data_IF_715186712257
#
_entry.id   IF_715186712257
#
_cell.length_a   1.000
_cell.length_b   1.000
_cell.length_c   1.000
_cell.angle_alpha   90.00
_cell.angle_beta   90.00
_cell.angle_gamma   90.00
#
_symmetry.space_group_name_H-M   'P 1'
#
loop_
_entity.id
_entity.type
_entity.pdbx_description
1 polymer ?
#
# COMPACT_ATOMS: atom_id res chain seq x y z
N UNK A 1 10.06 11.71 10.55
CA UNK A 1 9.12 11.37 11.51
C UNK A 1 9.94 10.33 12.49
N UNK A 2 10.29 10.54 13.73
CA UNK A 2 10.96 9.22 14.68
C UNK A 2 9.80 7.80 14.32
N UNK A 3 10.37 6.98 15.26
CA UNK A 3 9.59 5.55 15.10
C UNK A 3 8.33 5.54 15.67
N UNK A 4 8.85 6.42 17.09
CA UNK A 4 7.75 6.93 18.00
C UNK A 4 6.20 7.91 17.58
N UNK A 5 6.68 8.53 16.72
CA UNK A 5 5.80 9.82 16.12
C UNK A 5 4.87 8.60 15.17
N UNK A 6 5.51 7.56 14.52
CA UNK A 6 4.71 6.80 13.58
C UNK A 6 3.42 6.05 14.32
N UNK A 7 4.18 5.34 15.28
CA UNK A 7 3.24 4.58 16.21
C UNK A 7 2.10 5.58 16.99
N UNK A 8 2.43 6.66 17.09
CA UNK A 8 1.84 7.55 17.77
C UNK A 8 0.53 7.83 16.69
N UNK A 9 0.78 8.46 15.19
CA UNK A 9 0.16 8.08 14.38
C UNK A 9 -0.50 6.99 14.04
N UNK A 10 -0.52 5.59 13.61
CA UNK A 10 -0.83 4.88 13.29
C UNK A 10 -2.49 4.43 14.36
N UNK A 11 -2.48 4.94 15.18
CA UNK A 11 -3.21 4.85 16.45
C UNK A 11 -4.88 5.42 16.08
N UNK A 12 -4.31 6.52 15.31
CA UNK A 12 -5.53 7.33 14.57
C UNK A 12 -6.35 6.84 13.29
N UNK A 13 -5.99 5.65 12.34
CA UNK A 13 -6.43 5.38 11.32
C UNK A 13 -6.85 3.56 11.53
N UNK A 14 -7.94 3.19 11.24
CA UNK A 14 -7.99 1.71 10.84
C UNK A 14 -7.67 1.50 9.43
N UNK A 15 -6.28 0.22 9.48
CA UNK A 15 -5.71 -0.32 8.43
C UNK A 15 -6.46 -1.38 8.30
N UNK A 16 -6.98 -1.63 6.63
CA UNK A 16 -7.28 -2.88 6.22
C UNK A 16 -5.93 -3.48 5.80
N UNK A 17 -4.70 -2.85 4.98
CA UNK A 17 -3.49 -3.60 4.31
C UNK A 17 -2.48 -3.47 5.84
N UNK A 18 -1.45 -4.24 5.94
CA UNK A 18 -0.31 -4.41 6.41
C UNK A 18 1.03 -4.16 5.22
N UNK A 19 1.04 -2.61 5.64
CA UNK A 19 2.51 -2.11 5.07
C UNK A 19 3.32 -2.18 5.89
N UNK A 20 4.78 -2.53 5.12
CA UNK A 20 6.45 -1.85 5.77
C UNK A 20 6.45 -0.65 5.93
N UNK A 21 6.81 -0.01 6.28
CA UNK A 21 6.77 1.54 6.90
C UNK A 21 8.68 2.05 7.04
N UNK A 22 9.26 1.18 8.16
CA UNK A 22 10.41 1.09 8.52
C UNK A 22 10.82 -0.31 8.83
N UNK A 23 11.93 -0.31 8.89
CA UNK A 23 12.81 -2.15 9.05
C UNK A 23 11.71 -2.73 10.18
N UNK A 24 11.31 -1.72 11.34
CA UNK A 24 10.89 -2.48 12.63
C UNK A 24 9.12 -2.33 12.60
N UNK A 25 8.68 -1.81 11.93
CA UNK A 25 7.32 -0.69 11.65
C UNK A 25 6.58 -1.18 10.27
N UNK A 26 5.17 -1.77 10.91
CA UNK A 26 4.36 -2.09 9.19
C UNK A 26 3.13 -1.50 10.18
N UNK A 27 1.95 -1.10 9.44
CA UNK A 27 0.64 -1.11 9.51
C UNK A 27 0.10 -2.21 10.20
N UNK A 28 -0.83 -2.35 11.08
CA UNK A 28 -1.76 -3.65 11.83
C UNK A 28 -2.17 -4.71 11.24
N UNK A 29 -3.18 -3.69 9.99
CA UNK A 29 -3.78 -4.20 9.05
C UNK A 29 -4.55 -5.51 9.29
N UNK A 30 -5.89 -6.00 8.95
CA UNK A 30 -6.26 -7.20 8.92
C UNK A 30 -5.69 -8.67 8.46
N UNK A 31 -5.48 -9.63 9.48
CA UNK A 31 -4.73 -10.92 8.99
C UNK A 31 -5.31 -11.69 8.33
N UNK A 32 -6.81 -11.79 7.97
CA UNK A 32 -7.27 -12.61 7.02
C UNK A 32 -6.99 -12.88 5.61
N UNK A 33 -7.06 -11.22 4.73
CA UNK A 33 -6.93 -10.86 3.64
C UNK A 33 -5.15 -10.86 3.35
N UNK A 34 -4.46 -11.29 4.16
CA UNK A 34 -2.98 -11.33 3.68
C UNK A 34 -2.70 -12.11 2.59
N UNK A 35 -2.86 -13.69 2.63
CA UNK A 35 -2.57 -14.67 1.56
C UNK A 35 -2.72 -14.18 0.53
N UNK A 36 -3.99 -14.07 -0.16
CA UNK A 36 -4.60 -13.09 -0.95
C UNK A 36 -3.84 -12.53 -1.81
N UNK A 37 -3.53 -11.14 -0.62
CA UNK A 37 -2.43 -10.00 -1.61
C UNK A 37 -1.48 -10.11 -1.65
N UNK A 38 -0.67 -11.45 -0.97
CA UNK A 38 0.26 -11.63 -1.15
C UNK A 38 0.22 -12.67 -2.75
N UNK A 39 -0.34 -13.09 -3.50
CA UNK A 39 -0.83 -13.70 -4.79
C UNK A 39 -0.61 -12.46 -5.57
N UNK A 40 -1.40 -11.50 -5.28
CA UNK A 40 -1.59 -10.55 -6.43
C UNK A 40 -0.13 -9.52 -5.99
N UNK A 41 0.46 -9.27 -5.05
CA UNK A 41 2.11 -8.51 -5.22
C UNK A 41 2.75 -9.73 -5.86
N UNK A 42 2.54 -10.99 -5.58
CA UNK A 42 3.66 -11.82 -6.51
C UNK A 42 3.47 -11.80 -8.14
N UNK A 43 1.80 -11.37 -9.13
CA UNK A 43 1.91 -11.31 -10.17
C UNK A 43 2.26 -9.91 -10.51
N UNK A 44 1.51 -8.56 -9.33
CA UNK A 44 2.54 -7.26 -9.57
C UNK A 44 4.10 -7.19 -10.37
N UNK A 45 4.73 -7.84 -9.11
CA UNK A 45 6.19 -7.71 -9.26
C UNK A 45 6.82 -8.71 -10.88
N UNK A 46 6.17 -9.38 -11.06
CA UNK A 46 6.58 -10.11 -12.32
C UNK A 46 6.05 -9.11 -13.45
N UNK A 47 5.57 -7.98 -13.61
CA UNK A 47 5.32 -7.34 -14.87
C UNK A 47 6.37 -5.58 -14.81
N UNK A 48 6.72 -5.58 -15.99
CA UNK A 48 7.48 -4.41 -15.58
C UNK A 48 6.76 -3.20 -15.81
N UNK A 49 6.73 -2.24 -14.89
CA UNK A 49 6.21 -1.18 -15.08
C UNK A 49 6.83 0.57 -15.35
N UNK A 50 8.19 -0.28 -15.52
CA UNK A 50 9.42 0.77 -15.61
C UNK A 50 8.44 1.77 -16.59
N UNK A 51 8.40 3.28 -16.14
CA UNK A 51 8.08 4.66 -16.78
C UNK A 51 6.61 4.72 -17.55
N UNK A 52 5.90 3.44 -16.67
CA UNK A 52 3.90 3.66 -16.89
C UNK A 52 3.34 3.95 -16.18
N UNK A 53 1.90 4.24 -16.30
CA UNK A 53 1.13 5.13 -15.89
C UNK A 53 -0.09 3.56 -15.17
N UNK A 54 0.07 3.84 -14.17
CA UNK A 54 -0.65 2.45 -13.33
C UNK A 54 -2.06 3.20 -12.83
N UNK A 55 -3.42 2.96 -12.64
CA UNK A 55 -4.72 3.42 -12.30
C UNK A 55 -5.03 2.02 -11.08
N UNK A 56 -5.35 2.03 -9.53
CA UNK A 56 -5.28 1.17 -9.02
C UNK A 56 -6.65 1.78 -7.98
N UNK A 57 -7.49 0.97 -8.46
CA UNK A 57 -9.11 0.99 -8.31
C UNK A 57 -9.80 -0.02 -6.70
N UNK A 58 -9.82 0.57 -5.89
CA UNK A 58 -9.91 0.17 -4.78
C UNK A 58 -9.01 0.18 -3.87
N UNK A 59 -8.06 1.01 -3.77
CA UNK A 59 -6.93 1.05 -3.50
C UNK A 59 -6.88 0.85 -1.68
N UNK A 60 -7.71 1.60 -0.86
CA UNK A 60 -8.18 1.61 0.32
C UNK A 60 -6.62 2.00 0.68
N UNK A 61 -5.48 1.49 1.62
CA UNK A 61 -4.78 2.26 2.24
C UNK A 61 -3.43 2.28 1.30
N UNK A 62 -3.66 1.72 -0.31
CA UNK A 62 -2.49 1.78 -0.72
C UNK A 62 -1.71 0.81 -1.19
N UNK A 63 -1.50 -0.32 -1.18
CA UNK A 63 -0.88 -1.54 -0.82
C UNK A 63 -0.38 -1.93 -2.43
N UNK A 64 -0.90 -1.79 -3.40
CA UNK A 64 -0.79 -2.38 -4.31
C UNK A 64 -0.09 -0.92 -5.06
N UNK A 65 -0.34 0.44 -4.50
CA UNK A 65 -0.08 1.31 -5.29
C UNK A 65 0.95 1.70 -4.83
N UNK A 66 1.76 1.45 -4.01
CA UNK A 66 3.09 1.81 -3.34
C UNK A 66 3.75 0.39 -3.71
N UNK A 67 3.39 -0.52 -4.24
CA UNK A 67 4.29 -1.69 -4.71
C UNK A 67 4.68 -1.33 -6.46
N UNK A 68 3.42 -0.33 -7.12
CA UNK A 68 3.54 0.10 -8.08
C UNK A 68 4.70 0.88 -8.48
N UNK A 69 4.65 1.80 -7.43
CA UNK A 69 6.12 3.28 -7.51
C UNK A 69 6.93 2.72 -7.42
N UNK A 70 7.19 1.57 -6.31
CA UNK A 70 8.53 0.71 -5.86
C UNK A 70 9.43 0.20 -7.52
N UNK A 71 7.90 -0.27 -8.00
CA UNK A 71 8.22 -1.12 -9.53
C UNK A 71 9.02 -0.44 -10.36
N UNK A 72 8.81 1.14 -10.49
CA UNK A 72 8.83 2.20 -11.04
C UNK A 72 8.16 2.64 -12.00
N UNK A 73 6.75 2.55 -11.94
CA UNK A 73 5.73 3.37 -12.52
C UNK A 73 6.29 5.26 -12.69
N UNK A 74 5.65 5.38 -13.78
CA UNK A 74 5.75 6.81 -13.96
C UNK A 74 4.47 7.95 -13.22
N UNK A 75 3.97 7.00 -12.76
CA UNK A 75 2.59 7.71 -12.43
C UNK A 75 1.35 6.82 -11.73
N UNK A 76 1.07 6.96 -10.89
CA UNK A 76 0.11 6.04 -10.04
C UNK A 76 -0.96 6.91 -9.80
N UNK A 77 -2.27 6.32 -9.91
CA UNK A 77 -3.42 6.84 -9.39
C UNK A 77 -4.54 6.24 -8.79
N UNK A 78 -4.07 6.40 -7.55
CA UNK A 78 -5.09 5.18 -6.34
C UNK A 78 -6.58 5.91 -6.72
N UNK A 79 -7.77 5.53 -6.66
CA UNK A 79 -8.98 5.54 -6.44
C UNK A 79 -10.25 4.65 -5.74
N UNK A 80 -10.52 5.15 -4.55
CA UNK A 80 -11.20 4.23 -3.84
C UNK A 80 -12.74 5.25 -3.90
N UNK A 81 -13.69 4.39 -3.07
CA UNK A 81 -15.00 4.68 -3.10
C UNK A 81 -14.89 5.58 -1.10
N UNK A 82 -14.14 5.42 -0.35
CA UNK A 82 -14.06 5.52 0.73
C UNK A 82 -12.91 6.62 0.74
N UNK A 83 -13.42 7.21 1.48
CA UNK A 83 -12.87 9.08 1.68
C UNK A 83 -11.71 8.69 2.65
N UNK A 84 -10.89 7.55 2.69
CA UNK A 84 -9.29 7.87 2.81
C UNK A 84 -8.61 6.98 2.08
N UNK A 85 -8.92 7.01 0.86
CA UNK A 85 -8.09 7.18 -0.01
C UNK A 85 -6.41 8.21 -0.47
N UNK A 86 -5.77 7.73 -0.76
CA UNK A 86 -4.34 8.21 -0.74
C UNK A 86 -3.89 9.41 -1.49
N UNK A 87 -3.82 10.51 -0.86
CA UNK A 87 -3.25 11.51 -1.52
C UNK A 87 -1.82 11.71 -1.07
#
# INVERSE_FOLDING_TARGET
>A
MNEEEIIKELKGYEFYHSIQLTENISTPGVSKPIPLQQVVLRVLRSIDLKGKRVLDIGCRDGLFSFEAEKLGASEVIGIDMICLAVQ
#
